data_IF_539828167804
#
_entry.id   IF_539828167804
#
_cell.length_a   1.000
_cell.length_b   1.000
_cell.length_c   1.000
_cell.angle_alpha   90.00
_cell.angle_beta   90.00
_cell.angle_gamma   90.00
#
_symmetry.space_group_name_H-M   'P 1'
#
loop_
_entity.id
_entity.type
_entity.pdbx_description
1 polymer ?
#
# COMPACT_ATOMS: atom_id res chain seq x y z
N UNK A 1 23.51 21.87 19.64
CA UNK A 1 22.76 22.11 18.45
C UNK A 1 21.06 21.75 18.95
N UNK A 2 19.80 22.57 19.24
CA UNK A 2 18.70 22.16 19.56
C UNK A 2 18.12 21.42 18.19
N UNK A 3 18.14 20.11 18.02
CA UNK A 3 17.39 19.35 17.04
C UNK A 3 16.29 19.79 16.55
N UNK A 4 15.06 20.36 17.83
CA UNK A 4 14.24 20.32 17.48
C UNK A 4 13.80 21.72 16.57
N UNK A 5 14.87 22.52 16.66
CA UNK A 5 14.53 23.85 15.64
C UNK A 5 15.21 23.22 14.25
N UNK A 6 15.80 22.16 13.95
CA UNK A 6 16.38 22.08 12.87
C UNK A 6 15.65 21.18 11.85
N UNK A 7 14.45 20.43 12.39
CA UNK A 7 13.58 19.36 11.94
C UNK A 7 12.63 20.60 11.60
N UNK A 8 12.12 19.48 10.62
CA UNK A 8 10.55 20.15 9.08
C UNK A 8 9.16 19.86 10.72
N UNK A 9 8.20 20.68 10.79
CA UNK A 9 7.56 20.72 11.92
C UNK A 9 6.59 19.31 11.89
N UNK A 10 6.28 19.09 10.52
CA UNK A 10 5.17 18.07 9.99
C UNK A 10 6.00 16.87 10.57
N UNK A 11 7.62 16.27 10.50
CA UNK A 11 7.79 15.48 11.22
C UNK A 11 7.86 15.29 12.57
N UNK A 12 7.95 16.51 13.17
CA UNK A 12 8.45 16.64 14.86
C UNK A 12 6.91 15.80 15.08
N UNK A 13 5.83 16.65 14.85
CA UNK A 13 4.78 16.44 14.91
C UNK A 13 4.21 14.47 14.75
N UNK A 14 4.54 13.86 13.66
CA UNK A 14 5.24 12.48 13.52
C UNK A 14 5.08 11.46 14.60
N UNK A 15 4.04 10.92 15.39
CA UNK A 15 4.58 9.84 16.95
C UNK A 15 5.84 8.93 16.37
N UNK A 16 6.28 8.88 16.93
CA UNK A 16 7.60 7.15 16.71
C UNK A 16 6.24 6.24 16.35
N UNK A 17 6.71 5.01 16.04
CA UNK A 17 5.62 3.95 15.66
C UNK A 17 6.15 2.94 16.82
N UNK A 18 4.76 2.63 17.71
CA UNK A 18 4.83 1.84 18.79
C UNK A 18 5.51 0.25 18.32
N UNK A 19 5.55 0.18 16.97
CA UNK A 19 5.43 -1.48 17.12
C UNK A 19 7.43 -1.74 17.45
N UNK A 20 8.12 -0.80 17.11
CA UNK A 20 9.14 -1.31 17.52
C UNK A 20 9.32 -1.84 18.75
N UNK A 21 9.21 -0.86 19.81
CA UNK A 21 9.13 -0.83 21.15
C UNK A 21 8.56 -2.72 21.83
N UNK A 22 7.46 -3.16 21.19
CA UNK A 22 7.13 -4.21 21.18
C UNK A 22 8.52 -5.52 20.91
N UNK A 23 8.66 -5.18 19.71
CA UNK A 23 9.81 -6.23 18.91
C UNK A 23 11.07 -6.54 19.90
N UNK A 24 11.78 -4.77 20.12
CA UNK A 24 12.63 -4.72 21.26
C UNK A 24 12.26 -5.70 23.07
N UNK A 25 10.82 -5.61 23.13
CA UNK A 25 10.26 -6.03 24.49
C UNK A 25 11.22 -8.07 23.63
N UNK A 26 10.06 -8.48 22.87
CA UNK A 26 9.75 -9.56 22.49
C UNK A 26 11.46 -10.35 22.48
N UNK A 27 11.88 -9.23 21.68
CA UNK A 27 13.65 -10.17 21.27
C UNK A 27 14.38 -10.21 22.75
N UNK A 28 13.63 -9.45 23.73
CA UNK A 28 14.34 -9.58 25.25
C UNK A 28 13.82 -11.09 26.03
N UNK A 29 12.80 -11.40 25.55
CA UNK A 29 11.97 -12.48 26.07
C UNK A 29 12.41 -14.06 25.85
N UNK A 30 12.80 -15.08 26.59
CA UNK A 30 13.03 -16.26 26.03
C UNK A 30 11.55 -16.93 26.49
N UNK A 31 11.26 -18.24 25.46
CA UNK A 31 10.53 -18.98 24.58
C UNK A 31 8.95 -18.10 24.17
N UNK A 32 9.31 -16.96 23.96
CA UNK A 32 7.91 -15.77 23.36
C UNK A 32 7.91 -16.87 21.87
N UNK A 33 6.43 -16.98 21.32
CA UNK A 33 6.00 -17.44 19.81
C UNK A 33 5.62 -16.03 19.27
N UNK A 34 6.54 -15.14 18.85
CA UNK A 34 6.43 -13.91 18.58
C UNK A 34 5.35 -13.64 17.33
N UNK A 35 3.73 -13.32 17.10
CA UNK A 35 3.03 -12.79 16.22
C UNK A 35 3.46 -11.28 15.19
N UNK A 36 4.21 -11.05 15.77
CA UNK A 36 4.84 -9.52 15.97
C UNK A 36 4.81 -9.24 13.85
N UNK A 37 5.30 -9.64 13.74
CA UNK A 37 6.02 -9.78 12.51
C UNK A 37 5.20 -10.55 11.13
N UNK A 38 4.33 -10.42 10.55
CA UNK A 38 3.97 -11.35 9.09
C UNK A 38 5.05 -11.56 7.89
N UNK A 39 5.73 -12.57 7.87
CA UNK A 39 6.83 -12.90 6.75
C UNK A 39 6.49 -14.07 6.51
N UNK A 40 6.60 -14.76 5.70
CA UNK A 40 6.43 -16.18 4.84
C UNK A 40 7.65 -16.40 5.81
N UNK A 41 7.59 -18.01 5.93
CA UNK A 41 8.21 -18.88 7.14
C UNK A 41 9.39 -19.66 5.62
N UNK A 42 8.84 -19.44 4.72
CA UNK A 42 9.79 -20.54 3.53
C UNK A 42 10.49 -19.34 3.27
N UNK A 43 11.91 -20.26 2.93
CA UNK A 43 13.30 -19.68 2.01
C UNK A 43 13.01 -19.01 0.66
N UNK A 44 13.13 -18.19 0.19
CA UNK A 44 13.18 -18.04 -1.53
C UNK A 44 13.57 -18.84 -2.22
N UNK A 45 12.41 -19.65 -3.21
CA UNK A 45 13.06 -20.73 -3.89
C UNK A 45 14.17 -21.02 -4.26
N UNK A 46 14.69 -21.90 -4.49
CA UNK A 46 15.98 -22.09 -5.05
C UNK A 46 17.00 -21.20 -6.29
N UNK A 47 15.36 -21.84 -7.48
CA UNK A 47 15.76 -21.24 -8.86
C UNK A 47 15.74 -19.55 -8.67
N UNK A 48 14.94 -18.49 -8.04
CA UNK A 48 15.64 -17.28 -7.81
C UNK A 48 16.44 -17.03 -7.33
N UNK A 49 16.65 -17.60 -6.30
CA UNK A 49 18.32 -17.68 -5.31
C UNK A 49 19.41 -17.49 -6.55
N UNK A 50 19.45 -18.82 -7.19
CA UNK A 50 20.54 -18.71 -8.19
C UNK A 50 20.46 -18.07 -9.39
N UNK A 51 19.24 -16.99 -9.94
CA UNK A 51 18.99 -16.22 -10.77
C UNK A 51 20.08 -15.28 -10.33
N UNK A 52 19.72 -14.85 -9.17
CA UNK A 52 20.42 -13.82 -8.52
C UNK A 52 21.72 -13.65 -8.18
N UNK A 53 22.24 -14.91 -7.74
CA UNK A 53 23.61 -15.44 -7.64
C UNK A 53 24.37 -14.71 -9.33
N UNK A 54 23.67 -15.68 -10.10
CA UNK A 54 24.05 -15.83 -11.22
C UNK A 54 24.39 -14.17 -12.16
N UNK A 55 23.36 -13.18 -11.70
CA UNK A 55 23.29 -12.08 -12.20
C UNK A 55 24.35 -11.09 -11.56
N UNK A 56 24.62 -11.68 -10.31
CA UNK A 56 25.91 -11.13 -9.77
C UNK A 56 27.00 -11.40 -10.78
N UNK A 57 27.44 -12.46 -10.59
CA UNK A 57 28.44 -13.22 -11.29
C UNK A 57 29.04 -12.75 -12.45
N UNK A 58 27.57 -12.47 -13.23
CA UNK A 58 27.36 -11.56 -14.74
C UNK A 58 27.79 -10.12 -14.33
N UNK A 59 28.42 -9.71 -12.97
CA UNK A 59 28.29 -8.17 -13.15
C UNK A 59 27.65 -7.12 -13.78
N UNK A 60 26.27 -7.99 -13.16
CA UNK A 60 25.01 -7.00 -13.67
C UNK A 60 24.70 -6.00 -12.65
N UNK A 61 25.15 -4.70 -12.06
CA UNK A 61 25.37 -4.25 -11.07
C UNK A 61 25.49 -2.95 -11.51
N UNK A 62 25.12 -2.44 -12.39
CA UNK A 62 24.92 -1.22 -12.87
C UNK A 62 23.63 -0.32 -12.50
N UNK A 63 23.88 0.81 -12.95
CA UNK A 63 22.50 1.82 -12.86
C UNK A 63 21.54 1.24 -13.37
N UNK A 64 20.24 1.18 -13.66
CA UNK A 64 19.00 0.95 -14.45
C UNK A 64 18.58 1.88 -14.88
N UNK A 65 17.37 2.24 -16.10
CA UNK A 65 16.13 3.38 -15.46
C UNK A 65 15.81 3.93 -14.74
N UNK A 66 15.16 5.12 -14.18
CA UNK A 66 14.51 5.44 -13.25
C UNK A 66 13.19 5.07 -13.01
N UNK A 67 12.96 4.37 -13.87
CA UNK A 67 11.71 4.23 -13.63
C UNK A 67 11.99 2.07 -13.37
N UNK A 68 13.05 1.65 -13.19
CA UNK A 68 13.71 0.71 -13.12
C UNK A 68 13.99 -0.60 -14.70
N UNK A 69 14.35 -1.53 -14.26
CA UNK A 69 14.49 -2.43 -15.15
C UNK A 69 13.63 -3.06 -16.02
N UNK A 70 13.51 -2.64 -17.26
CA UNK A 70 12.73 -2.76 -18.64
C UNK A 70 12.01 -4.11 -18.91
N UNK A 71 12.84 -5.30 -18.29
CA UNK A 71 12.75 -6.54 -18.32
C UNK A 71 11.82 -6.95 -17.13
N UNK A 72 12.17 -6.79 -16.08
CA UNK A 72 11.39 -6.66 -14.82
C UNK A 72 9.64 -5.54 -15.07
N UNK A 73 9.39 -4.47 -15.32
CA UNK A 73 8.83 -4.01 -15.57
C UNK A 73 7.34 -5.02 -16.90
N UNK A 74 8.54 -5.46 -17.96
CA UNK A 74 7.65 -6.18 -18.90
C UNK A 74 6.91 -7.28 -18.18
N UNK A 75 7.57 -7.91 -17.28
CA UNK A 75 6.92 -8.88 -16.45
C UNK A 75 5.80 -8.69 -15.41
N UNK A 76 6.00 -7.61 -14.90
CA UNK A 76 4.82 -7.04 -13.56
C UNK A 76 3.63 -7.35 -14.72
N UNK A 77 3.94 -5.82 -15.62
CA UNK A 77 2.64 -6.30 -16.81
C UNK A 77 2.40 -6.96 -17.05
N UNK A 78 2.73 -9.02 -17.52
CA UNK A 78 2.51 -9.80 -18.10
C UNK A 78 1.88 -10.17 -16.93
N UNK A 79 2.46 -10.02 -15.57
CA UNK A 79 2.05 -10.67 -14.29
C UNK A 79 0.30 -10.17 -13.95
N UNK A 80 0.07 -8.70 -14.02
CA UNK A 80 -1.12 -8.01 -13.47
C UNK A 80 -1.91 -8.63 -14.74
N UNK A 81 -1.58 -8.69 -16.26
CA UNK A 81 -2.44 -9.27 -17.34
C UNK A 81 -3.16 -10.71 -16.70
N UNK A 82 -2.29 -11.64 -16.83
CA UNK A 82 -2.20 -13.30 -16.61
C UNK A 82 -3.29 -13.28 -14.97
N UNK A 83 -2.80 -12.75 -14.29
CA UNK A 83 -3.62 -12.81 -12.94
C UNK A 83 -4.71 -12.03 -12.79
N UNK A 84 -4.98 -11.00 -13.16
CA UNK A 84 -6.01 -9.83 -12.53
C UNK A 84 -6.68 -9.46 -13.54
N UNK A 85 -6.26 -9.70 -15.16
CA UNK A 85 -6.53 -9.23 -16.16
C UNK A 85 -6.50 -8.19 -16.50
N UNK A 86 -5.60 -7.06 -15.88
CA UNK A 86 -4.80 -5.70 -16.16
C UNK A 86 -4.43 -5.55 -16.97
N UNK A 87 -4.28 -4.75 -18.01
CA UNK A 87 -3.50 -4.54 -19.15
C UNK A 87 -2.25 -3.25 -19.33
N UNK A 88 -1.77 -3.38 -18.18
CA UNK A 88 -1.01 -1.76 -18.20
C UNK A 88 0.52 -1.70 -19.54
N UNK A 89 0.61 -1.07 -20.03
CA UNK A 89 1.90 -0.10 -20.38
C UNK A 89 3.48 -0.58 -19.57
N UNK A 90 3.98 -1.09 -20.08
CA UNK A 90 5.57 -1.22 -18.86
C UNK A 90 6.19 0.09 -19.52
N UNK A 91 5.76 0.94 -20.08
CA UNK A 91 6.92 1.87 -20.54
C UNK A 91 6.55 3.38 -20.04
N UNK A 92 5.21 3.62 -19.55
CA UNK A 92 4.38 4.60 -19.04
C UNK A 92 3.49 4.38 -18.12
N UNK A 93 3.32 2.96 -17.66
CA UNK A 93 2.09 3.07 -16.19
C UNK A 93 2.72 1.79 -15.24
N UNK A 94 4.63 1.91 -15.35
CA UNK A 94 4.65 0.49 -14.31
C UNK A 94 6.07 1.25 -14.46
N UNK A 95 6.08 1.38 -12.54
CA UNK A 95 7.66 1.96 -12.60
C UNK A 95 7.66 1.27 -11.18
N UNK A 96 9.33 0.70 -10.82
CA UNK A 96 9.41 -0.31 -9.60
C UNK A 96 10.11 0.62 -9.00
N UNK A 97 9.86 0.11 -7.58
CA UNK A 97 10.45 1.36 -6.32
C UNK A 97 10.85 0.22 -5.27
N UNK A 98 11.76 1.06 -4.30
CA UNK A 98 12.40 0.05 -3.29
C UNK A 98 11.40 0.14 -2.38
N UNK A 99 10.30 -1.11 -2.61
CA UNK A 99 9.16 -0.93 -1.65
C UNK A 99 8.35 -0.71 -1.71
N UNK A 100 7.01 -1.05 -1.36
CA UNK A 100 5.68 0.01 -1.59
C UNK A 100 5.92 0.88 -1.24
N UNK A 101 6.63 1.17 0.38
CA UNK A 101 6.49 2.41 1.08
C UNK A 101 7.32 3.77 0.27
N UNK A 102 7.89 3.16 -0.57
CA UNK A 102 8.33 4.45 -1.93
C UNK A 102 7.48 4.93 -2.60
N UNK A 103 6.56 3.63 -3.23
CA UNK A 103 5.56 3.87 -4.50
C UNK A 103 4.05 4.75 -3.55
N UNK A 104 3.92 4.35 -2.16
CA UNK A 104 3.03 5.06 -1.68
C UNK A 104 3.40 6.28 -1.62
N UNK A 105 4.51 6.92 -0.93
CA UNK A 105 4.87 8.25 -0.90
C UNK A 105 5.21 9.14 -1.97
N UNK A 106 5.67 8.08 -3.30
CA UNK A 106 6.05 8.97 -4.81
C UNK A 106 4.29 8.98 -5.03
N UNK A 107 3.54 8.16 -4.85
CA UNK A 107 1.95 8.58 -5.41
C UNK A 107 1.58 9.67 -4.70
N UNK A 108 1.20 10.03 -3.17
CA UNK A 108 1.07 11.20 -2.48
C UNK A 108 1.56 12.09 -2.86
N UNK A 109 2.88 12.59 -2.88
CA UNK A 109 3.27 13.73 -3.42
C UNK A 109 3.52 13.90 -5.09
N UNK A 110 2.59 13.29 -5.53
CA UNK A 110 2.26 13.47 -7.10
C UNK A 110 1.08 14.16 -7.22
N UNK A 111 0.01 13.28 -6.63
CA UNK A 111 -1.63 13.70 -6.55
C UNK A 111 -1.80 14.80 -5.57
N UNK A 112 -0.88 14.61 -4.21
CA UNK A 112 -1.48 15.72 -2.83
C UNK A 112 -1.43 17.28 -3.18
N UNK A 113 -1.78 18.40 -3.11
CA UNK A 113 -1.87 19.60 -2.78
C UNK A 113 -2.30 19.61 -1.34
N UNK A 114 -1.23 20.87 -0.80
CA UNK A 114 -1.20 21.15 0.57
C UNK A 114 -2.78 21.44 0.79
N UNK A 115 -3.39 20.62 1.98
CA UNK A 115 -5.14 21.33 2.35
C UNK A 115 -5.58 19.73 1.69
N UNK A 116 -5.66 19.17 0.69
CA UNK A 116 -6.20 18.19 0.08
C UNK A 116 -6.26 17.21 1.12
N UNK A 117 -7.61 16.43 0.72
CA UNK A 117 -7.66 15.69 2.00
C UNK A 117 -7.83 13.98 1.49
N UNK A 118 -7.04 13.13 2.43
CA UNK A 118 -6.90 11.64 1.72
C UNK A 118 -7.88 10.75 2.61
N UNK A 119 -8.75 10.01 2.36
CA UNK A 119 -9.68 9.03 3.45
C UNK A 119 -8.78 7.77 3.32
N UNK A 120 -8.57 7.73 4.66
CA UNK A 120 -7.99 6.30 5.16
C UNK A 120 -8.64 5.32 5.98
N UNK A 121 -8.73 4.03 5.27
CA UNK A 121 -9.19 2.77 6.22
C UNK A 121 -8.73 2.80 7.84
N UNK A 122 -8.94 2.59 8.86
CA UNK A 122 -8.67 2.26 10.15
C UNK A 122 -9.16 1.02 10.45
N UNK A 123 -8.45 0.44 11.17
CA UNK A 123 -7.07 -0.40 11.15
C UNK A 123 -6.19 -0.37 9.83
N UNK A 124 -5.39 0.35 10.05
CA UNK A 124 -4.54 0.31 8.49
C UNK A 124 -3.14 -0.18 9.07
N UNK A 125 -2.08 0.31 7.94
CA UNK A 125 -0.40 -0.13 7.70
C UNK A 125 -0.38 1.06 8.43
N UNK A 126 0.92 1.72 8.79
CA UNK A 126 1.55 2.49 9.92
C UNK A 126 1.80 3.44 8.91
N UNK A 127 2.37 3.49 8.43
CA UNK A 127 3.15 4.53 6.76
C UNK A 127 2.00 5.12 6.35
N UNK A 128 0.77 4.77 6.17
CA UNK A 128 0.15 5.84 5.36
C UNK A 128 -0.52 6.72 5.92
N UNK A 129 -0.86 7.26 7.69
CA UNK A 129 -0.80 8.21 7.75
C UNK A 129 0.38 9.36 7.77
N UNK A 130 1.58 9.26 7.73
CA UNK A 130 2.93 10.03 7.74
C UNK A 130 3.19 10.02 6.62
N UNK A 131 2.70 9.49 5.13
CA UNK A 131 2.82 9.28 3.94
C UNK A 131 1.96 10.60 3.74
N UNK A 132 0.46 10.85 3.67
CA UNK A 132 0.08 11.92 3.37
C UNK A 132 0.18 12.81 4.07
N UNK A 133 0.58 12.89 5.44
CA UNK A 133 1.22 14.62 6.17
C UNK A 133 2.46 15.32 5.06
N UNK A 134 3.32 14.33 4.92
CA UNK A 134 4.52 14.07 4.30
C UNK A 134 3.98 14.92 2.89
N UNK A 135 3.33 14.51 2.26
CA UNK A 135 3.11 15.38 1.11
C UNK A 135 1.72 16.51 1.52
N UNK A 136 1.88 16.81 2.73
CA UNK A 136 1.14 18.38 2.56
C UNK A 136 -0.72 18.03 2.68
N UNK A 137 -1.22 16.54 2.67
CA UNK A 137 -2.50 16.44 3.19
C UNK A 137 -2.61 16.39 4.55
N UNK A 138 -4.35 15.85 4.34
CA UNK A 138 -5.12 15.73 5.74
C UNK A 138 -6.01 14.64 5.86
N UNK A 139 -5.12 13.74 6.42
CA UNK A 139 -5.75 12.39 6.70
C UNK A 139 -7.38 12.69 7.33
N UNK A 140 -8.35 11.77 6.73
CA UNK A 140 -9.90 11.58 6.88
C UNK A 140 -10.30 10.23 7.12
N UNK A 141 -10.16 9.48 8.77
CA UNK A 141 -10.04 8.38 9.46
C UNK A 141 -11.18 7.94 8.90
N UNK A 142 -11.54 6.68 7.95
CA UNK A 142 -12.92 6.00 8.27
C UNK A 142 -12.72 4.86 9.27
N UNK A 143 -13.10 4.24 10.47
CA UNK A 143 -12.91 3.54 11.10
C UNK A 143 -13.70 2.22 10.60
N UNK A 144 -13.14 1.15 10.56
CA UNK A 144 -13.61 -0.05 10.10
C UNK A 144 -13.82 -1.20 11.15
N UNK A 145 -15.26 -2.01 11.23
CA UNK A 145 -15.45 -2.52 12.34
C UNK A 145 -15.32 -3.83 12.18
N UNK A 146 -15.28 -4.75 13.06
CA UNK A 146 -15.46 -6.08 13.06
C UNK A 146 -16.66 -7.36 12.48
N UNK A 147 -17.84 -6.41 13.01
CA UNK A 147 -18.86 -6.30 13.10
C UNK A 147 -19.51 -6.61 11.48
N UNK A 148 -18.25 -5.82 10.51
CA UNK A 148 -18.98 -5.97 9.23
C UNK A 148 -17.45 -6.59 8.61
N UNK A 149 -17.07 -7.15 8.64
CA UNK A 149 -15.70 -7.60 8.31
C UNK A 149 -14.41 -6.71 8.05
N UNK A 150 -14.62 -5.80 8.40
CA UNK A 150 -13.75 -4.54 8.18
C UNK A 150 -13.39 -3.88 7.13
N UNK A 151 -14.93 -4.39 6.48
CA UNK A 151 -14.90 -3.34 5.14
C UNK A 151 -15.91 -2.53 4.80
N UNK A 152 -15.48 -1.37 3.45
CA UNK A 152 -15.60 -0.05 3.49
C UNK A 152 -17.22 -0.63 3.10
N UNK A 153 -18.20 0.43 3.63
CA UNK A 153 -19.48 0.15 2.98
C UNK A 153 -19.99 1.94 1.88
N UNK A 154 -20.70 1.86 1.12
CA UNK A 154 -21.25 3.28 0.61
C UNK A 154 -21.57 4.12 1.45
N UNK A 155 -22.19 3.96 2.94
CA UNK A 155 -22.49 4.68 3.90
C UNK A 155 -21.60 5.51 4.66
N UNK A 156 -20.12 4.47 4.84
CA UNK A 156 -19.13 5.00 5.55
C UNK A 156 -18.43 5.82 4.21
N UNK A 157 -18.42 5.61 3.17
CA UNK A 157 -17.58 6.03 2.01
C UNK A 157 -18.57 8.03 1.62
N UNK A 158 -19.36 7.85 1.80
CA UNK A 158 -20.47 9.12 1.71
C UNK A 158 -20.42 10.10 2.35
N UNK A 159 -20.17 9.33 3.90
CA UNK A 159 -20.13 10.11 5.07
C UNK A 159 -19.04 11.13 5.09
N UNK A 160 -17.85 10.57 4.70
CA UNK A 160 -16.38 10.76 4.82
C UNK A 160 -15.84 11.87 3.51
N UNK A 161 -16.39 11.79 2.85
CA UNK A 161 -16.35 12.96 1.75
C UNK A 161 -16.81 14.10 1.94
N UNK A 162 -15.69 15.17 1.75
CA UNK A 162 -15.80 16.05 1.75
C UNK A 162 -15.42 17.08 0.24
N UNK A 163 -15.98 18.05 -0.07
CA UNK A 163 -15.45 18.89 -1.04
C UNK A 163 -13.80 19.20 -1.19
N UNK A 164 -13.40 18.83 -0.43
CA UNK A 164 -11.29 18.58 -0.24
C UNK A 164 -10.96 17.26 -0.38
N UNK A 165 -11.87 16.21 -0.83
CA UNK A 165 -11.44 14.52 -1.00
C UNK A 165 -10.96 14.77 -1.88
N UNK A 166 -9.95 14.75 -2.34
CA UNK A 166 -8.60 14.50 -3.45
C UNK A 166 -8.02 12.66 -3.71
N UNK A 167 -8.24 11.84 -2.60
CA UNK A 167 -7.95 10.27 -2.91
C UNK A 167 -8.35 9.68 -1.69
N UNK A 168 -8.60 8.43 -1.98
CA UNK A 168 -8.84 7.26 -1.29
C UNK A 168 -7.55 6.37 -0.75
N UNK A 169 -7.22 5.95 -0.02
CA UNK A 169 -6.15 4.63 0.02
C UNK A 169 -7.20 3.16 0.41
N UNK A 170 -7.07 2.58 -0.23
CA UNK A 170 -7.51 1.46 -0.22
C UNK A 170 -6.69 0.11 0.01
N UNK A 171 -6.72 -0.65 1.13
CA UNK A 171 -5.20 -2.17 1.20
C UNK A 171 -6.41 -3.04 1.62
N UNK A 172 -6.39 -3.85 0.68
CA UNK A 172 -7.00 -5.45 0.49
C UNK A 172 -6.38 -5.89 -0.50
N UNK A 173 -6.43 -7.50 0.32
CA UNK A 173 -6.36 -8.04 1.44
C UNK A 173 -5.84 -7.16 2.92
N UNK A 174 -6.47 -6.93 3.45
CA UNK A 174 -5.58 -5.59 4.84
C UNK A 174 -4.60 -6.12 5.81
N UNK A 175 -4.10 -5.48 5.52
CA UNK A 175 -3.23 -5.21 7.21
C UNK A 175 -3.48 -4.06 8.11
N UNK A 176 -3.89 -4.61 9.34
CA UNK A 176 -3.95 -5.47 9.70
C UNK A 176 -4.85 -7.12 10.08
N UNK A 177 -5.89 -6.64 9.36
CA UNK A 177 -7.10 -7.47 9.66
C UNK A 177 -7.34 -8.82 8.93
N UNK A 178 -6.81 -8.69 7.74
CA UNK A 178 -6.67 -9.30 7.17
C UNK A 178 -8.43 -9.75 6.25
N UNK A 179 -8.99 -8.14 6.49
CA UNK A 179 -10.51 -7.56 5.95
C UNK A 179 -10.02 -7.63 4.29
N UNK A 180 -11.31 -8.16 3.80
CA UNK A 180 -11.65 -8.47 2.53
C UNK A 180 -12.60 -7.82 1.51
N UNK A 181 -12.29 -7.54 -0.01
CA UNK A 181 -13.59 -7.08 -0.58
C UNK A 181 -13.79 -7.55 -1.69
N UNK A 182 -14.90 -8.38 -1.91
CA UNK A 182 -15.28 -8.76 -3.08
C UNK A 182 -15.40 -7.80 -4.16
N UNK A 183 -15.54 -8.84 -5.46
CA UNK A 183 -16.08 -8.12 -6.57
C UNK A 183 -17.54 -6.50 -6.26
N UNK A 184 -18.15 -7.46 -5.74
CA UNK A 184 -19.65 -7.24 -5.31
C UNK A 184 -19.54 -5.53 -4.42
N UNK A 185 -18.65 -6.24 -3.41
CA UNK A 185 -18.27 -5.13 -2.42
C UNK A 185 -17.84 -3.85 -2.92
N UNK A 186 -17.24 -4.02 -4.10
CA UNK A 186 -16.27 -2.72 -5.16
C UNK A 186 -17.42 -2.46 -5.96
N UNK A 187 -18.23 -2.99 -6.69
CA UNK A 187 -19.28 -2.38 -7.12
C UNK A 187 -20.41 -1.59 -6.48
N UNK A 188 -20.85 -1.57 -5.39
CA UNK A 188 -21.32 -0.33 -4.25
C UNK A 188 -20.52 0.82 -4.03
N UNK A 189 -19.13 0.76 -4.08
CA UNK A 189 -18.40 1.94 -3.37
C UNK A 189 -18.03 2.48 -4.71
N UNK A 190 -18.03 2.00 -6.01
CA UNK A 190 -17.04 2.36 -7.26
C UNK A 190 -17.91 3.70 -7.99
N UNK A 191 -19.48 3.51 -7.90
CA UNK A 191 -20.46 4.47 -8.31
C UNK A 191 -19.77 5.78 -7.88
N UNK A 192 -20.23 5.54 -6.05
CA UNK A 192 -19.55 6.84 -5.31
C UNK A 192 -18.08 7.53 -5.14
N UNK A 193 -17.34 6.97 -5.74
CA UNK A 193 -15.79 7.32 -6.05
C UNK A 193 -15.97 7.74 -7.17
N UNK A 194 -16.26 7.78 -8.75
CA UNK A 194 -16.51 8.15 -9.76
C UNK A 194 -17.68 9.66 -9.87
N UNK A 195 -18.62 9.40 -8.92
CA UNK A 195 -19.07 10.12 -8.75
C UNK A 195 -18.95 11.33 -8.09
N UNK A 196 -17.99 11.35 -7.42
CA UNK A 196 -17.49 12.30 -6.35
C UNK A 196 -15.56 12.65 -7.58
N UNK A 197 -15.24 11.77 -8.31
CA UNK A 197 -14.04 12.06 -8.82
C UNK A 197 -12.63 11.64 -8.31
N UNK A 198 -13.14 10.57 -7.45
CA UNK A 198 -12.01 10.96 -5.87
C UNK A 198 -10.78 9.69 -6.68
N UNK A 199 -9.51 9.84 -6.68
CA UNK A 199 -8.57 9.24 -6.69
C UNK A 199 -8.22 7.83 -6.03
N UNK A 200 -8.16 6.88 -6.70
CA UNK A 200 -8.33 5.49 -5.65
C UNK A 200 -6.02 5.24 -6.16
N UNK A 201 -6.21 5.21 -4.31
CA UNK A 201 -5.11 4.57 -4.63
C UNK A 201 -5.04 3.18 -3.40
N UNK A 202 -4.85 2.48 -4.46
CA UNK A 202 -4.86 0.37 -4.01
C UNK A 202 -3.70 -0.12 -3.94
N UNK A 203 -3.23 -0.12 -2.37
CA UNK A 203 -2.13 -1.48 -2.04
C UNK A 203 -2.69 -2.99 -2.13
N UNK A 204 -2.15 -3.71 -2.84
CA UNK A 204 -2.83 -5.05 -3.23
C UNK A 204 -1.13 -6.03 -2.98
N UNK A 205 -0.85 -5.73 -2.04
CA UNK A 205 0.18 -6.56 -1.43
C UNK A 205 -0.17 -7.86 -1.30
N UNK A 206 -0.90 -8.11 -0.72
CA UNK A 206 -1.50 -9.79 -0.02
C UNK A 206 -2.74 -10.25 -1.05
N UNK A 207 -3.00 -9.56 -2.56
CA UNK A 207 -3.10 -10.47 -3.52
C UNK A 207 -3.08 -12.00 -3.69
N UNK A 208 -2.11 -12.38 -3.57
CA UNK A 208 -1.98 -13.51 -3.65
C UNK A 208 -2.08 -14.30 -2.46
N UNK A 209 -2.22 -13.70 -1.10
CA UNK A 209 -2.21 -14.62 -0.03
C UNK A 209 -4.07 -14.85 0.60
N UNK A 210 -4.94 -14.82 -0.57
CA UNK A 210 -6.61 -15.12 -0.64
C UNK A 210 -6.64 -16.65 -0.69
N UNK A 211 -6.93 -17.14 0.34
CA UNK A 211 -7.04 -18.70 0.49
C UNK A 211 -8.18 -19.30 -0.01
N UNK A 212 -9.95 -18.52 0.09
CA UNK A 212 -11.15 -19.38 0.58
C UNK A 212 -11.76 -17.84 -0.91
N UNK A 213 -11.63 -16.83 -0.94
CA UNK A 213 -12.21 -15.93 -1.97
C UNK A 213 -10.88 -15.73 -3.03
N UNK A 214 -11.60 -15.42 -4.50
CA UNK A 214 -10.87 -14.62 -5.69
C UNK A 214 -10.73 -13.66 -5.31
N UNK A 215 -9.27 -12.91 -5.17
CA UNK A 215 -9.07 -11.52 -5.28
C UNK A 215 -9.63 -10.87 -6.39
N UNK A 216 -10.24 -9.53 -5.79
CA UNK A 216 -10.29 -8.38 -7.49
C UNK A 216 -9.97 -7.99 -7.05
N UNK A 217 -8.78 -7.01 -7.89
CA UNK A 217 -8.57 -5.10 -7.61
C UNK A 217 -9.87 -4.44 -8.32
N UNK A 218 -9.51 -3.32 -7.45
CA UNK A 218 -10.57 -2.08 -7.77
C UNK A 218 -10.36 -1.18 -9.11
N UNK A 219 -9.39 -1.53 -9.67
CA UNK A 219 -8.35 -1.57 -11.01
C UNK A 219 -9.65 -2.21 -11.95
N UNK A 220 -10.04 -3.07 -11.62
CA UNK A 220 -10.81 -3.68 -12.91
C UNK A 220 -11.95 -3.05 -13.01
N UNK A 221 -12.24 -1.91 -12.68
CA UNK A 221 -13.83 -1.07 -12.60
C UNK A 221 -13.30 -0.42 -13.42
N UNK A 222 -12.07 0.21 -13.99
CA UNK A 222 -11.54 2.07 -14.48
C UNK A 222 -12.00 1.41 -16.14
N UNK A 223 -13.85 1.82 -16.09
CA UNK A 223 -13.88 2.62 -17.08
C UNK A 223 -15.14 2.93 -17.52
#
# INVERSE_FOLDING_TARGET
>A
MDFNKVLNDTVREIPPSGIRKFFDLANQMEGVISLGVGEPDFDTPWKIREAAIYSIEQGKTFYTANQGLVELRKEICRYQKRRFGLDYCYDKECIVTVGGSEAIDLAFRAIINTGDEVILLQPSYVAYTPGVALAGGKVVNIELKEDNEFKLTPELLEAAITPKTKAILLNYPSNPTGGFMTREDYEKIVSIIKKHEIIVITDEIYAELSYEQKFCSIAAFDE
#
